data_IF_089382674800
#
_entry.id   IF_089382674800
#
_cell.length_a   1.000
_cell.length_b   1.000
_cell.length_c   1.000
_cell.angle_alpha   90.00
_cell.angle_beta   90.00
_cell.angle_gamma   90.00
#
_symmetry.space_group_name_H-M   'P 1'
#
loop_
_entity.id
_entity.type
_entity.pdbx_description
1 polymer ?
#
# COMPACT_ATOMS: atom_id res chain seq x y z
N UNK A 1 18.48 7.02 -7.66
CA UNK A 1 18.16 7.79 -8.51
C UNK A 1 17.22 7.15 -10.13
N UNK A 2 17.68 6.35 -10.42
CA UNK A 2 16.99 5.99 -11.71
C UNK A 2 15.40 4.95 -11.47
N UNK A 3 15.48 4.71 -10.16
CA UNK A 3 14.08 3.90 -9.71
C UNK A 3 13.16 4.83 -9.81
N UNK A 4 13.43 5.99 -8.77
CA UNK A 4 12.31 7.04 -8.23
C UNK A 4 11.85 7.65 -9.54
N UNK A 5 12.88 8.02 -10.95
CA UNK A 5 12.60 8.49 -12.26
C UNK A 5 11.65 7.64 -13.09
N UNK A 6 11.69 6.52 -12.89
CA UNK A 6 11.07 5.32 -13.60
C UNK A 6 9.88 5.32 -13.42
N UNK A 7 9.61 5.66 -11.62
CA UNK A 7 8.36 5.59 -10.77
C UNK A 7 7.16 6.70 -11.31
N UNK A 8 8.40 7.68 -11.44
CA UNK A 8 7.54 9.31 -11.40
C UNK A 8 7.12 8.97 -13.17
N UNK A 9 7.66 8.61 -13.77
CA UNK A 9 7.61 9.07 -15.58
C UNK A 9 6.29 7.85 -15.79
N UNK A 10 6.41 6.48 -15.53
CA UNK A 10 5.25 5.74 -15.47
C UNK A 10 3.81 6.08 -14.85
N UNK A 11 3.72 7.20 -13.90
CA UNK A 11 2.30 7.81 -13.13
C UNK A 11 1.72 8.84 -13.85
N UNK A 12 2.42 9.19 -14.99
CA UNK A 12 2.09 10.20 -15.95
C UNK A 12 1.24 9.61 -17.00
N UNK A 13 -0.08 9.78 -16.94
CA UNK A 13 -0.74 9.65 -18.20
C UNK A 13 -0.74 10.57 -19.33
N UNK A 14 0.19 9.43 -20.36
CA UNK A 14 0.32 9.73 -21.86
C UNK A 14 -0.69 9.99 -22.97
N UNK A 15 -0.84 11.20 -22.93
CA UNK A 15 -1.88 11.55 -24.10
C UNK A 15 -1.64 11.06 -25.39
N UNK A 16 -2.41 10.40 -26.25
CA UNK A 16 -2.09 10.07 -27.30
C UNK A 16 -1.89 11.46 -28.31
N UNK A 17 -0.81 11.79 -29.07
CA UNK A 17 -0.59 12.20 -29.61
C UNK A 17 -1.64 12.25 -31.34
N UNK A 18 -2.37 13.11 -31.05
CA UNK A 18 -3.13 13.01 -32.61
C UNK A 18 -2.91 13.54 -33.74
N UNK A 19 -1.82 13.33 -33.94
CA UNK A 19 -1.19 13.87 -35.31
C UNK A 19 -0.59 12.45 -36.68
N UNK A 20 -1.91 11.84 -37.07
CA UNK A 20 -1.49 11.66 -38.50
C UNK A 20 -0.80 9.83 -38.36
N UNK A 21 -1.71 9.58 -39.26
CA UNK A 21 -1.55 8.38 -40.08
C UNK A 21 -0.64 6.83 -39.62
N UNK A 22 -1.32 5.43 -39.44
CA UNK A 22 -1.73 4.79 -40.82
C UNK A 22 -2.45 3.71 -39.96
N UNK A 23 -3.44 2.79 -40.37
CA UNK A 23 -4.20 1.96 -40.08
C UNK A 23 -3.69 1.02 -40.25
N UNK A 24 -3.53 -0.22 -39.46
CA UNK A 24 -3.49 -1.76 -39.11
C UNK A 24 -4.94 -2.27 -38.85
N UNK A 25 -5.44 -2.45 -39.07
CA UNK A 25 -6.72 -3.41 -39.05
C UNK A 25 -7.02 -5.03 -38.28
N UNK A 26 -7.65 -4.15 -37.15
CA UNK A 26 -8.56 -5.43 -36.48
C UNK A 26 -9.38 -5.24 -36.03
N UNK A 27 -10.59 -5.16 -36.44
CA UNK A 27 -11.94 -5.18 -36.40
C UNK A 27 -12.81 -6.23 -35.31
N UNK A 28 -13.13 -5.66 -34.66
CA UNK A 28 -14.41 -6.20 -33.56
C UNK A 28 -14.90 -5.29 -32.37
N UNK A 29 -15.30 -3.92 -33.28
CA UNK A 29 -16.13 -2.99 -31.87
C UNK A 29 -17.33 -3.70 -31.76
N UNK A 30 -17.92 -4.17 -31.21
CA UNK A 30 -18.75 -4.52 -30.39
C UNK A 30 -19.02 -3.45 -28.97
N UNK A 31 -20.01 -2.25 -29.41
CA UNK A 31 -19.80 -1.31 -28.16
C UNK A 31 -21.47 -1.11 -28.06
N UNK A 32 -20.99 -2.52 -26.69
CA UNK A 32 -22.31 -1.96 -25.76
C UNK A 32 -21.11 -1.33 -24.35
N UNK A 33 -22.40 -0.82 -23.45
CA UNK A 33 -21.62 -0.12 -22.88
C UNK A 33 -20.98 -0.12 -21.59
N UNK A 34 -19.74 -0.07 -22.02
CA UNK A 34 -19.09 -0.58 -21.08
C UNK A 34 -18.28 0.31 -20.47
N UNK A 35 -18.14 0.70 -19.11
CA UNK A 35 -17.03 1.55 -18.49
C UNK A 35 -15.76 1.38 -18.89
N UNK A 36 -15.02 2.57 -19.44
CA UNK A 36 -13.38 2.18 -19.77
C UNK A 36 -12.47 1.59 -18.86
N UNK A 37 -13.04 0.60 -18.20
CA UNK A 37 -11.44 0.02 -17.46
C UNK A 37 -10.33 0.38 -18.15
N UNK A 38 -9.78 1.30 -18.32
CA UNK A 38 -8.52 1.28 -18.52
C UNK A 38 -7.72 0.20 -17.99
N UNK A 39 -7.84 -1.21 -18.21
CA UNK A 39 -6.58 -2.14 -18.32
C UNK A 39 -5.64 -1.96 -18.34
N UNK A 40 -4.56 -1.06 -17.29
CA UNK A 40 -3.43 -0.75 -17.44
C UNK A 40 -2.55 -2.13 -17.38
N UNK A 41 -2.64 -2.57 -18.88
CA UNK A 41 -1.13 -3.92 -18.73
C UNK A 41 -0.20 -3.77 -17.85
N UNK A 42 0.10 -4.10 -16.95
CA UNK A 42 1.52 -4.03 -16.34
C UNK A 42 2.53 -4.28 -17.42
N UNK A 43 3.42 -4.11 -17.93
CA UNK A 43 4.52 -3.86 -18.65
C UNK A 43 5.14 -5.00 -18.30
N UNK A 44 5.35 -6.30 -19.10
CA UNK A 44 5.73 -7.47 -18.66
C UNK A 44 7.35 -7.68 -17.61
N UNK A 45 8.16 -6.41 -18.07
CA UNK A 45 9.15 -5.77 -17.33
C UNK A 45 8.53 -5.89 -15.63
N UNK A 46 8.12 -5.11 -15.52
CA UNK A 46 7.73 -4.38 -13.93
C UNK A 46 7.28 -6.09 -13.34
N UNK A 47 6.73 -7.25 -13.91
CA UNK A 47 6.89 -8.06 -13.27
C UNK A 47 8.14 -9.19 -13.02
N UNK A 48 8.78 -8.81 -13.70
CA UNK A 48 10.29 -9.68 -13.71
C UNK A 48 11.09 -8.78 -12.74
N UNK A 49 11.04 -7.75 -12.40
CA UNK A 49 11.85 -6.85 -11.52
C UNK A 49 10.97 -7.21 -10.37
N UNK A 50 9.83 -7.42 -9.91
CA UNK A 50 9.71 -7.72 -8.64
C UNK A 50 9.75 -8.78 -8.15
N UNK A 51 9.82 -9.77 -9.40
CA UNK A 51 10.05 -11.45 -8.50
C UNK A 51 11.69 -11.03 -8.52
N UNK A 52 12.77 -10.63 -9.23
CA UNK A 52 13.90 -10.65 -8.56
C UNK A 52 14.12 -9.75 -7.56
N UNK A 53 13.26 -8.75 -7.30
CA UNK A 53 13.49 -8.26 -5.91
C UNK A 53 13.04 -8.93 -4.65
N UNK A 54 11.96 -9.92 -4.85
CA UNK A 54 11.44 -10.79 -3.89
C UNK A 54 12.76 -11.50 -3.49
N UNK A 55 13.01 -12.37 -4.43
CA UNK A 55 14.13 -13.25 -4.57
C UNK A 55 15.25 -13.05 -3.67
N UNK A 56 16.09 -11.59 -4.18
CA UNK A 56 16.82 -10.88 -3.64
C UNK A 56 16.43 -10.80 -1.82
N UNK A 57 15.36 -10.30 -1.66
CA UNK A 57 14.91 -9.76 -0.51
C UNK A 57 14.62 -11.31 0.72
N UNK A 58 14.63 -12.09 -0.13
CA UNK A 58 14.06 -13.52 0.81
C UNK A 58 15.59 -13.54 0.89
N UNK A 59 16.76 -13.80 0.21
CA UNK A 59 18.09 -14.34 0.50
C UNK A 59 18.95 -13.44 1.57
N UNK A 60 18.30 -11.79 1.05
CA UNK A 60 19.03 -11.14 2.18
C UNK A 60 18.64 -11.38 3.50
N UNK A 61 17.57 -11.37 3.87
CA UNK A 61 16.68 -11.60 4.57
C UNK A 61 17.47 -13.31 5.76
N UNK A 62 17.10 -14.30 4.70
CA UNK A 62 17.73 -15.70 5.21
C UNK A 62 19.02 -15.44 5.87
N UNK A 63 19.93 -15.14 4.99
CA UNK A 63 21.49 -14.81 5.14
C UNK A 63 21.31 -13.96 6.54
N UNK A 64 20.77 -12.68 6.38
CA UNK A 64 20.88 -12.21 8.03
C UNK A 64 20.19 -13.11 8.96
N UNK A 65 19.04 -14.14 8.89
CA UNK A 65 18.37 -14.95 10.26
C UNK A 65 19.35 -16.02 10.42
N UNK A 66 20.57 -16.38 9.65
CA UNK A 66 21.33 -17.72 9.68
C UNK A 66 22.36 -16.85 10.32
N UNK A 67 23.20 -15.73 10.00
CA UNK A 67 24.27 -15.05 10.94
C UNK A 67 23.47 -14.91 12.02
N UNK A 68 22.97 -14.48 12.74
CA UNK A 68 22.16 -13.68 13.64
C UNK A 68 22.20 -15.73 14.99
N UNK A 69 23.03 -14.75 15.60
CA UNK A 69 22.95 -15.76 16.94
C UNK A 69 22.02 -15.98 17.90
N UNK A 70 20.82 -14.98 18.14
CA UNK A 70 19.48 -14.91 18.54
C UNK A 70 18.22 -14.77 17.48
N UNK A 71 17.69 -15.73 16.93
CA UNK A 71 17.11 -15.55 16.40
C UNK A 71 15.25 -15.02 16.79
N UNK A 72 14.97 -15.47 17.69
CA UNK A 72 13.34 -14.89 18.15
C UNK A 72 13.63 -13.03 18.40
N UNK A 73 14.91 -12.68 19.16
CA UNK A 73 15.46 -11.32 19.20
C UNK A 73 15.39 -10.29 17.79
N UNK A 74 16.42 -11.35 16.94
CA UNK A 74 16.33 -10.73 15.72
C UNK A 74 15.04 -10.35 14.61
N UNK A 75 14.14 -11.25 14.87
CA UNK A 75 13.10 -11.28 14.49
C UNK A 75 11.99 -10.26 14.91
N UNK A 76 11.99 -9.90 16.13
CA UNK A 76 11.33 -8.50 16.54
C UNK A 76 11.85 -7.15 16.33
N UNK A 77 13.34 -7.16 15.70
CA UNK A 77 13.63 -5.96 15.15
C UNK A 77 12.81 -4.93 14.33
N UNK A 78 12.35 -3.88 14.58
CA UNK A 78 11.89 -2.84 13.78
C UNK A 78 11.65 -3.14 12.18
N UNK A 79 12.99 -3.33 12.16
CA UNK A 79 13.63 -3.05 10.44
C UNK A 79 13.49 -4.48 9.87
N UNK A 80 13.95 -5.68 10.58
CA UNK A 80 13.87 -7.09 10.65
C UNK A 80 12.33 -7.67 10.47
N UNK A 81 11.51 -6.91 10.62
CA UNK A 81 9.61 -7.43 10.69
C UNK A 81 9.09 -6.53 9.49
N UNK A 82 9.71 -5.24 9.05
CA UNK A 82 9.63 -4.35 7.84
C UNK A 82 10.44 -5.49 6.50
N UNK A 83 11.36 -5.93 6.66
CA UNK A 83 11.81 -7.18 5.99
C UNK A 83 10.78 -8.31 5.55
N UNK A 84 10.46 -8.76 6.95
CA UNK A 84 9.64 -9.90 6.53
C UNK A 84 8.23 -9.58 5.77
N UNK A 85 7.72 -8.62 6.11
CA UNK A 85 6.34 -7.99 5.90
C UNK A 85 6.39 -7.79 3.99
N UNK A 86 7.73 -7.15 3.97
CA UNK A 86 8.13 -6.76 2.58
C UNK A 86 8.12 -8.20 1.31
N UNK A 87 8.33 -9.57 2.03
CA UNK A 87 8.43 -10.64 1.72
C UNK A 87 6.85 -11.67 1.62
N UNK A 88 5.77 -11.48 2.48
CA UNK A 88 4.92 -11.93 3.11
C UNK A 88 3.91 -11.73 2.27
N UNK A 89 3.57 -10.49 0.92
CA UNK A 89 2.66 -10.78 -0.06
C UNK A 89 2.98 -11.89 -1.23
N UNK A 90 4.00 -12.43 -1.45
CA UNK A 90 4.46 -13.44 -2.22
C UNK A 90 4.45 -14.43 -1.55
N UNK A 91 4.53 -14.89 -0.39
CA UNK A 91 4.09 -16.30 0.42
C UNK A 91 2.53 -16.14 0.64
N UNK A 92 2.37 -15.19 1.10
CA UNK A 92 0.42 -14.98 1.04
C UNK A 92 -0.05 -15.88 -0.35
N UNK A 93 0.45 -15.07 -1.56
CA UNK A 93 0.00 -15.47 -2.63
C UNK A 93 -0.06 -16.86 -3.30
N UNK A 94 1.22 -17.35 -3.02
CA UNK A 94 1.63 -18.97 -3.17
C UNK A 94 0.75 -19.96 -2.35
N UNK A 95 1.07 -19.56 -0.81
CA UNK A 95 0.11 -20.11 -0.07
C UNK A 95 -1.20 -20.41 0.01
N UNK A 96 -2.05 -19.70 -0.72
CA UNK A 96 -3.27 -19.09 -1.16
C UNK A 96 -3.51 -20.29 -2.53
N UNK A 97 -2.33 -20.31 -3.69
CA UNK A 97 -2.42 -20.74 -4.72
C UNK A 97 -2.21 -22.08 -4.22
N UNK A 98 -1.55 -22.70 -3.46
CA UNK A 98 -1.05 -24.40 -3.09
C UNK A 98 -2.30 -24.52 -2.19
N UNK A 99 -3.19 -23.96 -1.56
CA UNK A 99 -3.70 -24.79 -0.43
C UNK A 99 -5.42 -24.96 -1.47
N UNK A 100 -4.70 -24.44 -2.88
CA UNK A 100 -6.44 -25.16 -3.68
C UNK A 100 -7.64 -24.31 -3.51
N UNK A 101 -7.50 -23.40 -2.79
CA UNK A 101 -8.55 -22.35 -2.99
C UNK A 101 -8.80 -22.06 -4.47
N UNK A 102 -9.67 -22.67 -4.87
CA UNK A 102 -9.80 -21.65 -6.24
C UNK A 102 -10.18 -20.22 -5.87
N UNK A 103 -9.87 -18.89 -6.58
CA UNK A 103 -10.30 -18.02 -6.82
C UNK A 103 -11.62 -17.88 -6.64
N UNK A 104 -12.04 -18.13 -7.05
CA UNK A 104 -13.63 -18.33 -7.18
C UNK A 104 -14.46 -18.38 -5.30
N UNK A 105 -13.78 -19.45 -4.81
CA UNK A 105 -13.92 -19.55 -3.29
C UNK A 105 -13.81 -18.62 -3.01
N UNK A 106 -12.16 -17.82 -2.54
CA UNK A 106 -11.72 -16.94 -2.37
C UNK A 106 -12.80 -16.03 -2.30
N UNK A 107 -13.31 -15.33 -3.59
CA UNK A 107 -14.26 -14.40 -3.75
C UNK A 107 -15.44 -14.28 -3.04
N UNK A 108 -15.84 -15.47 -2.88
CA UNK A 108 -17.69 -15.92 -2.11
C UNK A 108 -17.15 -15.72 -0.82
N UNK A 109 -15.81 -15.71 0.05
CA UNK A 109 -15.73 -15.33 1.21
C UNK A 109 -15.47 -14.31 1.95
N UNK A 110 -16.02 -13.15 2.75
CA UNK A 110 -15.64 -12.04 3.29
C UNK A 110 -14.33 -11.69 3.50
N UNK A 111 -13.71 -12.65 3.81
CA UNK A 111 -12.17 -13.02 4.37
C UNK A 111 -11.17 -12.57 3.01
N UNK A 112 -11.73 -12.99 1.71
CA UNK A 112 -10.87 -12.43 0.28
C UNK A 112 -10.76 -11.18 0.15
N UNK A 113 -11.96 -10.23 0.51
CA UNK A 113 -11.98 -8.55 0.15
C UNK A 113 -10.77 -8.32 1.28
N UNK A 114 -11.18 -8.95 2.62
CA UNK A 114 -10.10 -8.25 3.46
C UNK A 114 -8.83 -8.72 3.02
N UNK A 115 -8.75 -9.78 2.32
CA UNK A 115 -6.53 -10.55 2.15
C UNK A 115 -6.21 -9.38 1.03
N UNK A 116 -6.94 -9.32 0.07
CA UNK A 116 -6.63 -8.61 -1.27
C UNK A 116 -6.70 -6.93 -0.86
N UNK A 117 -7.19 -6.74 0.19
CA UNK A 117 -7.13 -5.06 1.14
C UNK A 117 -5.73 -5.29 1.71
N UNK A 118 -5.81 -6.23 2.13
CA UNK A 118 -4.37 -6.51 3.22
C UNK A 118 -2.98 -6.90 2.31
N UNK A 119 -3.22 -7.50 1.06
CA UNK A 119 -1.93 -7.46 0.24
C UNK A 119 -1.67 -6.29 -0.45
N UNK A 120 -2.57 -5.57 -0.85
CA UNK A 120 -2.69 -3.99 -0.98
C UNK A 120 -1.62 -2.83 -0.58
N UNK A 121 -1.94 -3.18 0.66
CA UNK A 121 -1.21 -2.48 2.01
C UNK A 121 0.40 -3.02 2.00
N UNK A 122 0.19 -4.24 2.45
CA UNK A 122 1.90 -4.57 2.46
C UNK A 122 2.59 -4.77 1.26
N UNK A 123 1.88 -4.46 -0.30
CA UNK A 123 2.74 -4.20 -1.50
C UNK A 123 2.95 -2.91 -1.18
N UNK A 124 2.74 -2.10 -0.50
CA UNK A 124 3.09 -0.24 0.17
C UNK A 124 4.23 -0.22 1.06
N UNK A 125 4.36 -1.48 1.71
CA UNK A 125 5.08 -1.51 3.00
C UNK A 125 6.42 -2.06 2.24
N UNK A 126 5.82 -2.95 0.96
CA UNK A 126 7.58 -3.15 0.56
C UNK A 126 8.06 -1.86 -0.14
N UNK A 127 7.76 -1.01 -0.54
CA UNK A 127 8.05 0.03 -1.23
C UNK A 127 8.42 0.92 0.13
N UNK A 128 7.71 1.37 1.28
CA UNK A 128 8.95 1.66 2.27
C UNK A 128 9.86 1.22 2.70
N UNK A 129 10.33 0.07 2.20
CA UNK A 129 11.94 -0.59 2.25
C UNK A 129 12.85 -0.43 1.91
N UNK A 130 12.54 0.19 0.37
CA UNK A 130 13.09 1.15 -0.49
C UNK A 130 13.97 2.10 -0.03
N UNK A 131 12.76 2.80 1.11
CA UNK A 131 12.75 4.39 1.45
C UNK A 131 14.07 4.14 2.62
N UNK A 132 14.52 2.75 2.95
CA UNK A 132 15.89 2.16 3.96
C UNK A 132 17.05 2.79 3.36
N UNK A 133 16.87 2.40 1.75
CA UNK A 133 18.71 2.65 1.64
C UNK A 133 18.32 4.50 1.67
N UNK A 134 17.52 5.23 1.44
CA UNK A 134 17.42 6.70 1.58
C UNK A 134 18.13 6.98 2.73
N UNK A 135 18.97 7.98 2.71
CA UNK A 135 19.54 8.35 4.29
C UNK A 135 18.74 9.66 4.41
N UNK A 136 17.69 10.10 3.72
CA UNK A 136 16.53 10.90 4.43
C UNK A 136 15.31 10.40 5.33
N UNK A 137 14.85 9.11 4.89
CA UNK A 137 13.73 8.29 5.57
C UNK A 137 14.72 7.50 6.85
N UNK A 138 15.66 7.49 7.08
CA UNK A 138 16.55 7.05 8.07
C UNK A 138 16.83 8.32 9.39
N UNK A 139 17.10 9.34 8.68
CA UNK A 139 17.36 10.72 9.43
C UNK A 139 15.84 11.32 9.97
N UNK A 140 15.33 10.70 9.34
CA UNK A 140 13.51 11.08 9.73
C UNK A 140 13.26 10.44 10.90
N UNK A 141 13.22 8.98 10.63
CA UNK A 141 12.69 8.19 11.45
C UNK A 141 13.52 8.38 12.63
N UNK A 142 15.18 8.76 12.94
CA UNK A 142 15.19 9.10 13.95
C UNK A 142 15.09 10.56 14.66
N UNK A 143 15.30 11.69 13.60
CA UNK A 143 14.69 12.49 14.29
C UNK A 143 12.73 12.09 15.03
N UNK A 144 11.81 11.79 14.61
CA UNK A 144 10.67 11.07 14.87
C UNK A 144 10.82 10.05 16.80
N UNK A 145 12.38 9.25 16.54
CA UNK A 145 12.76 8.34 17.53
C UNK A 145 13.04 9.42 18.60
N UNK A 146 13.83 10.39 18.40
CA UNK A 146 14.96 11.37 19.41
C UNK A 146 13.03 12.85 19.53
N UNK A 147 12.50 12.76 19.28
CA UNK A 147 11.47 13.71 19.57
C UNK A 147 10.24 13.27 19.99
N UNK A 148 10.15 11.76 20.08
CA UNK A 148 9.16 10.71 20.18
C UNK A 148 8.20 11.15 21.14
N UNK A 149 8.68 11.62 22.11
CA UNK A 149 7.88 12.49 24.13
C UNK A 149 7.21 13.35 23.68
N UNK A 150 7.96 14.24 22.66
CA UNK A 150 7.25 15.90 22.10
C UNK A 150 6.09 15.59 21.29
N UNK A 151 6.49 14.63 20.07
CA UNK A 151 5.47 14.70 19.27
C UNK A 151 4.00 13.93 19.24
N UNK A 152 4.28 13.10 21.16
CA UNK A 152 3.27 12.31 21.50
C UNK A 152 2.60 13.28 22.15
N UNK A 153 2.96 14.33 22.67
CA UNK A 153 2.73 15.09 23.67
C UNK A 153 1.42 15.88 22.73
N UNK A 154 1.55 16.66 21.35
CA UNK A 154 1.15 17.23 20.54
C UNK A 154 0.30 16.47 19.86
N UNK A 155 0.36 15.18 19.31
CA UNK A 155 -0.70 14.05 19.16
C UNK A 155 -1.85 13.76 20.27
N UNK A 156 -1.73 13.81 21.36
CA UNK A 156 -2.62 14.01 22.06
C UNK A 156 -3.58 15.25 22.40
N UNK A 157 -2.95 16.32 22.14
CA UNK A 157 -3.62 17.30 21.80
C UNK A 157 -4.78 17.94 21.04
N UNK A 158 -3.88 17.53 19.76
CA UNK A 158 -4.95 17.02 19.06
C UNK A 158 -5.73 15.95 18.91
N UNK A 159 -5.79 15.34 19.07
CA UNK A 159 -6.67 14.39 19.22
C UNK A 159 -7.95 14.79 20.30
N UNK A 160 -7.34 15.22 21.31
CA UNK A 160 -8.65 15.77 22.41
C UNK A 160 -9.21 17.04 21.94
N UNK A 161 -9.03 18.11 20.79
CA UNK A 161 -9.27 19.18 20.48
C UNK A 161 -9.88 18.33 19.03
N UNK A 162 -9.71 17.31 18.39
CA UNK A 162 -10.64 16.97 17.26
C UNK A 162 -12.17 16.09 18.14
N UNK A 163 -11.72 15.42 18.77
CA UNK A 163 -12.87 15.19 19.45
C UNK A 163 -13.93 15.83 20.52
N UNK A 164 -13.38 16.90 20.52
CA UNK A 164 -14.03 18.49 21.41
C UNK A 164 -14.72 18.86 20.05
N UNK A 165 -13.82 19.27 19.08
CA UNK A 165 -14.71 20.21 18.09
C UNK A 165 -16.17 19.25 17.82
N UNK A 166 -15.25 17.85 16.83
CA UNK A 166 -16.49 17.28 16.56
C UNK A 166 -17.65 16.38 17.17
N UNK A 167 -17.05 16.63 18.53
CA UNK A 167 -18.46 16.31 19.43
C UNK A 167 -19.51 17.59 19.13
N UNK A 168 -19.09 19.26 19.30
CA UNK A 168 -19.25 20.50 19.42
C UNK A 168 -20.49 20.14 18.38
N UNK A 169 -19.42 19.75 17.22
CA UNK A 169 -20.73 20.04 16.23
C UNK A 169 -21.57 19.14 15.61
N UNK A 170 -21.23 17.67 15.93
CA UNK A 170 -21.88 16.73 16.23
C UNK A 170 -23.88 17.17 17.05
N UNK A 171 -23.46 18.04 18.01
CA UNK A 171 -24.51 18.60 19.00
C UNK A 171 -25.22 19.64 18.15
N UNK A 172 -24.64 20.61 17.77
CA UNK A 172 -25.50 21.50 16.77
C UNK A 172 -26.03 21.08 15.64
N UNK A 173 -25.20 20.05 14.91
CA UNK A 173 -26.11 20.00 13.58
C UNK A 173 -27.07 18.35 14.02
N UNK A 174 -27.14 17.81 15.07
CA UNK A 174 -27.52 16.67 15.56
C UNK A 174 -29.20 16.67 14.76
N UNK A 175 -30.21 17.86 15.15
CA UNK A 175 -31.40 18.08 15.07
C UNK A 175 -31.67 18.86 13.29
N UNK A 176 -30.78 18.74 12.94
CA UNK A 176 -30.94 19.22 11.39
C UNK A 176 -31.04 17.73 10.21
N UNK A 177 -32.19 17.62 9.90
CA UNK A 177 -32.75 16.79 8.62
C UNK A 177 -31.41 16.73 8.19
N UNK A 178 -30.78 15.61 6.74
CA UNK A 178 -29.74 15.47 6.12
C UNK A 178 -28.69 15.62 6.39
N UNK A 179 -28.10 15.98 7.59
CA UNK A 179 -26.76 16.52 8.00
C UNK A 179 -25.25 15.34 7.38
N UNK A 180 -24.16 15.63 7.32
CA UNK A 180 -23.35 14.55 7.12
C UNK A 180 -22.36 14.41 8.33
N UNK A 181 -22.93 14.71 9.93
CA UNK A 181 -22.73 14.46 11.09
C UNK A 181 -23.12 13.79 11.83
N UNK A 182 -23.59 12.21 10.66
CA UNK A 182 -24.05 10.83 11.68
C UNK A 182 -23.68 10.68 12.88
N UNK A 183 -22.42 10.45 13.20
CA UNK A 183 -21.95 10.15 14.43
C UNK A 183 -20.83 10.93 14.82
N UNK A 184 -19.74 11.27 15.83
CA UNK A 184 -19.27 11.31 16.44
C UNK A 184 -18.13 10.85 15.46
N UNK A 185 -17.25 9.76 15.77
CA UNK A 185 -16.31 9.12 14.98
C UNK A 185 -16.36 10.06 13.13
N UNK A 186 -17.38 9.82 12.50
CA UNK A 186 -17.34 10.04 11.37
C UNK A 186 -17.67 11.49 11.25
N UNK A 187 -17.72 12.39 11.96
CA UNK A 187 -17.44 13.87 12.13
C UNK A 187 -15.79 14.31 12.40
N UNK A 188 -15.08 13.21 13.38
CA UNK A 188 -13.57 12.97 13.05
C UNK A 188 -13.07 13.40 11.49
N UNK A 189 -13.69 13.60 10.98
CA UNK A 189 -12.80 14.02 9.37
C UNK A 189 -12.98 15.30 8.92
N UNK A 190 -13.75 16.04 9.56
CA UNK A 190 -14.25 17.31 9.63
C UNK A 190 -13.36 18.62 10.46
#
# INVERSE_FOLDING_TARGET
MLAIEVYATATYPTYPNSGGGMTVESRTVIREGGEQQVEMTEHPVFTWVENVCVVYFSLEYLLRFLVAPRKLAFARQFLNVIDLLSIAPFYFEMLLWLCGISGENVRKVRWAFLTVRLLRVLRVIRIAKLGRFSPGLANFALTIRKSKKQMQMVGVVMITVVIFFSTLIYFLEKDEPDTKFTSIPATFWW
#
